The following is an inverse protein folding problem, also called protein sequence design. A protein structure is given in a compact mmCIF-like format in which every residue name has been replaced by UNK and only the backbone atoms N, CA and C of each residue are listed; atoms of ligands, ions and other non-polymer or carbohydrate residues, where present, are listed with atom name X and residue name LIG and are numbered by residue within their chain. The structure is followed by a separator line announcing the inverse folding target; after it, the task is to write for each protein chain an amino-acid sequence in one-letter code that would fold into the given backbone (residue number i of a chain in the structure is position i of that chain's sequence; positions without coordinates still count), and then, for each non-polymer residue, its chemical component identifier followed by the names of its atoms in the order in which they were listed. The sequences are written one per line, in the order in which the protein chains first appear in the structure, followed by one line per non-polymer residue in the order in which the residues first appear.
data_IF_572353267857
#
_entry.id   IF_572353267857
#
_cell.length_a   1.000
_cell.length_b   1.000
_cell.length_c   1.000
_cell.angle_alpha   90.00
_cell.angle_beta   90.00
_cell.angle_gamma   90.00
#
_symmetry.space_group_name_H-M   'P 1'
#
loop_
_entity.id
_entity.type
_entity.pdbx_description
1 polymer ?
#
# COMPACT_ATOMS: atom_id res chain seq x y z
N UNK A 1 -44.12 -46.57 35.14
CA UNK A 1 -43.57 -46.48 33.31
C UNK A 1 -44.48 -45.75 32.77
N UNK A 2 -44.35 -44.47 32.72
CA UNK A 2 -45.24 -43.65 31.47
C UNK A 2 -43.79 -43.19 30.06
N UNK A 3 -43.98 -43.78 29.36
CA UNK A 3 -43.09 -43.00 28.26
C UNK A 3 -43.77 -41.64 27.83
N UNK A 4 -42.88 -40.89 27.77
CA UNK A 4 -42.88 -39.72 27.26
C UNK A 4 -42.32 -39.75 25.67
N UNK A 5 -42.84 -39.41 24.92
CA UNK A 5 -42.68 -39.56 23.69
C UNK A 5 -42.40 -37.66 22.99
N UNK A 6 -41.24 -37.57 22.73
CA UNK A 6 -40.93 -36.62 22.47
C UNK A 6 -41.18 -36.27 20.58
N UNK A 7 -42.20 -35.33 20.85
CA UNK A 7 -42.53 -34.85 19.32
C UNK A 7 -41.21 -33.78 18.88
N UNK A 8 -40.54 -34.41 17.38
CA UNK A 8 -39.59 -33.27 16.84
C UNK A 8 -40.52 -32.51 15.93
N UNK A 9 -40.41 -31.37 16.10
CA UNK A 9 -40.85 -30.10 15.36
C UNK A 9 -40.23 -29.85 14.00
N UNK A 10 -41.07 -30.34 13.16
CA UNK A 10 -40.47 -30.18 11.51
C UNK A 10 -40.15 -28.70 11.41
N UNK A 11 -39.25 -28.25 10.93
CA UNK A 11 -38.18 -26.76 10.53
C UNK A 11 -39.35 -26.24 9.29
N UNK A 12 -40.42 -25.89 9.21
CA UNK A 12 -41.03 -24.96 7.77
C UNK A 12 -39.84 -24.75 7.05
N UNK A 13 -40.22 -24.66 5.79
CA UNK A 13 -38.94 -24.09 4.70
C UNK A 13 -38.86 -22.69 4.96
N UNK A 14 -38.10 -22.11 5.32
CA UNK A 14 -37.60 -20.64 5.27
C UNK A 14 -37.96 -20.23 3.57
N UNK A 15 -39.52 -19.38 3.31
CA UNK A 15 -39.88 -18.57 1.99
C UNK A 15 -38.72 -17.62 1.85
N UNK A 16 -37.40 -17.87 0.93
CA UNK A 16 -36.51 -16.71 0.28
C UNK A 16 -37.53 -15.40 0.07
N UNK A 17 -37.02 -14.80 1.24
CA UNK A 17 -37.71 -13.20 0.84
C UNK A 17 -37.25 -12.31 -0.43
N UNK A 18 -38.59 -12.28 -0.97
CA UNK A 18 -38.73 -11.68 -2.39
C UNK A 18 -38.02 -10.74 -2.23
N UNK A 19 -36.65 -9.96 -3.06
CA UNK A 19 -36.03 -8.79 -2.98
C UNK A 19 -36.80 -7.62 -2.84
N UNK A 20 -36.86 -6.32 -2.42
CA UNK A 20 -37.46 -5.36 -2.44
C UNK A 20 -37.50 -4.40 -3.31
N UNK A 21 -38.90 -4.45 -4.32
CA UNK A 21 -38.54 -3.42 -5.54
C UNK A 21 -38.33 -2.12 -5.15
N UNK A 22 -37.09 -1.57 -5.76
CA UNK A 22 -36.47 -0.40 -5.74
C UNK A 22 -37.78 0.98 -5.54
N UNK A 23 -37.55 1.85 -4.66
CA UNK A 23 -38.46 2.57 -4.86
C UNK A 23 -38.24 3.65 -5.90
N UNK A 24 -39.10 4.58 -6.40
CA UNK A 24 -38.28 5.40 -7.28
C UNK A 24 -37.75 6.91 -6.71
N UNK A 25 -37.85 6.88 -5.80
CA UNK A 25 -37.23 7.93 -4.69
C UNK A 25 -34.97 7.11 -5.17
N UNK A 26 -35.35 5.78 -4.51
CA UNK A 26 -33.95 5.19 -4.65
C UNK A 26 -33.27 5.21 -6.22
N UNK A 27 -34.45 4.97 -7.42
CA UNK A 27 -34.57 5.21 -9.17
C UNK A 27 -33.49 6.74 -8.97
N UNK A 28 -34.12 7.77 -7.90
CA UNK A 28 -33.84 8.85 -8.83
C UNK A 28 -32.20 9.22 -7.86
N UNK A 29 -31.59 8.54 -6.80
CA UNK A 29 -30.34 8.87 -5.92
C UNK A 29 -29.61 8.23 -7.03
N UNK A 30 -29.76 6.69 -7.25
CA UNK A 30 -28.27 6.34 -7.80
C UNK A 30 -28.25 6.73 -9.41
N UNK A 31 -29.25 7.48 -10.05
CA UNK A 31 -29.00 8.10 -11.25
C UNK A 31 -28.35 9.82 -11.04
N UNK A 32 -28.67 10.01 -9.79
CA UNK A 32 -27.99 11.42 -9.63
C UNK A 32 -26.44 10.98 -8.94
N UNK A 33 -26.38 9.70 -8.11
CA UNK A 33 -24.82 8.81 -7.85
C UNK A 33 -24.15 8.75 -9.31
N UNK A 34 -24.99 8.40 -9.95
CA UNK A 34 -24.24 7.66 -11.49
C UNK A 34 -23.73 9.39 -12.18
N UNK A 35 -24.47 10.55 -12.07
CA UNK A 35 -24.34 11.30 -12.66
C UNK A 35 -23.10 12.42 -12.79
N UNK A 36 -22.67 11.90 -11.50
CA UNK A 36 -21.87 12.98 -10.62
C UNK A 36 -20.76 11.75 -10.57
N UNK A 37 -20.78 10.47 -10.87
CA UNK A 37 -19.28 9.45 -11.00
C UNK A 37 -18.95 9.36 -12.18
N UNK A 38 -20.14 9.98 -13.26
CA UNK A 38 -20.03 9.70 -14.80
C UNK A 38 -18.39 10.65 -15.25
N UNK A 39 -18.68 11.65 -15.13
CA UNK A 39 -17.14 12.25 -15.23
C UNK A 39 -16.01 11.67 -15.66
N UNK A 40 -15.76 11.77 -13.93
CA UNK A 40 -14.63 10.71 -13.73
C UNK A 40 -14.62 9.07 -13.91
N UNK A 41 -15.42 8.11 -14.35
CA UNK A 41 -15.70 7.15 -14.65
C UNK A 41 -15.14 6.99 -16.05
N UNK A 42 -15.94 7.78 -16.83
CA UNK A 42 -15.57 8.38 -18.19
C UNK A 42 -13.62 7.94 -18.71
N UNK A 43 -13.61 9.65 -17.67
CA UNK A 43 -11.76 9.76 -17.81
C UNK A 43 -11.07 8.18 -17.54
N UNK A 44 -11.71 7.96 -16.17
CA UNK A 44 -10.61 6.80 -15.85
C UNK A 44 -10.64 5.43 -16.88
N UNK A 45 -12.09 4.81 -17.32
CA UNK A 45 -11.86 4.26 -18.79
C UNK A 45 -11.38 4.55 -19.30
N UNK A 46 -11.13 5.94 -20.25
CA UNK A 46 -10.59 6.14 -21.55
C UNK A 46 -9.06 6.32 -20.88
N UNK A 47 -8.24 6.67 -19.42
CA UNK A 47 -6.86 6.60 -19.53
C UNK A 47 -6.34 5.19 -18.84
N UNK A 48 -7.14 5.01 -18.01
CA UNK A 48 -6.93 3.58 -17.43
C UNK A 48 -7.55 1.88 -18.60
N UNK A 49 -8.65 2.04 -18.42
CA UNK A 49 -8.99 0.91 -19.15
C UNK A 49 -8.76 0.51 -20.38
N UNK A 50 -8.95 1.56 -21.33
CA UNK A 50 -8.78 1.74 -22.50
C UNK A 50 -7.39 1.37 -23.01
N UNK A 51 -5.98 1.93 -22.45
CA UNK A 51 -4.88 1.74 -22.52
C UNK A 51 -4.23 -0.18 -21.78
N UNK A 52 -4.85 -0.57 -20.80
CA UNK A 52 -5.43 -1.56 -20.10
C UNK A 52 -5.48 -2.66 -21.27
N UNK A 53 -6.45 -2.71 -21.94
CA UNK A 53 -7.08 -3.40 -23.08
C UNK A 53 -6.37 -3.52 -24.16
N UNK A 54 -5.74 -2.23 -24.69
CA UNK A 54 -4.92 -2.07 -25.79
C UNK A 54 -3.80 -3.20 -25.48
N UNK A 55 -2.94 -3.07 -24.19
CA UNK A 55 -1.78 -3.86 -23.62
C UNK A 55 -2.12 -5.06 -24.33
N UNK A 56 -3.29 -5.43 -23.50
CA UNK A 56 -3.56 -6.75 -23.35
C UNK A 56 -3.61 -7.27 -24.84
N UNK A 57 -4.40 -6.80 -25.75
CA UNK A 57 -4.54 -6.85 -27.36
C UNK A 57 -3.46 -6.89 -27.93
N UNK A 58 -2.66 -5.96 -27.32
CA UNK A 58 -1.18 -5.67 -28.13
C UNK A 58 -0.24 -6.87 -27.58
N UNK A 59 -0.54 -7.72 -26.43
CA UNK A 59 0.57 -8.66 -25.87
C UNK A 59 0.17 -10.21 -26.49
N UNK A 60 -0.42 -10.71 -27.78
CA UNK A 60 -1.10 -11.23 -28.65
C UNK A 60 -0.49 -10.88 -30.34
N UNK A 61 0.13 -9.85 -30.33
CA UNK A 61 1.35 -9.75 -31.47
C UNK A 61 2.65 -9.31 -31.32
N UNK A 62 3.75 -9.94 -31.80
CA UNK A 62 4.92 -9.05 -32.23
C UNK A 62 5.25 -8.68 -33.40
N UNK A 63 6.36 -7.72 -33.73
CA UNK A 63 6.50 -7.46 -34.55
C UNK A 63 7.60 -7.82 -35.23
N UNK A 64 7.51 -8.49 -36.15
CA UNK A 64 8.98 -9.11 -36.88
C UNK A 64 9.35 -8.12 -38.54
N UNK A 65 10.30 -8.28 -38.76
CA UNK A 65 10.98 -7.92 -39.96
C UNK A 65 10.38 -8.81 -41.10
N UNK A 66 9.38 -8.57 -42.14
CA UNK A 66 9.29 -9.56 -43.24
C UNK A 66 9.99 -8.56 -44.44
N UNK A 67 10.79 -9.47 -45.24
CA UNK A 67 11.25 -8.64 -46.46
C UNK A 67 12.07 -8.72 -46.60
N UNK A 68 12.89 -8.32 -45.74
CA UNK A 68 14.62 -8.28 -45.65
C UNK A 68 15.62 -9.25 -46.27
N UNK A 69 15.98 -8.69 -47.31
CA UNK A 69 17.05 -9.19 -48.46
C UNK A 69 18.05 -8.96 -47.34
N UNK A 70 19.49 -9.79 -47.80
CA UNK A 70 20.82 -9.96 -46.92
C UNK A 70 21.44 -8.78 -46.60
N UNK A 71 20.91 -7.55 -47.09
CA UNK A 71 21.45 -5.97 -46.79
C UNK A 71 20.60 -5.70 -45.42
N UNK A 72 19.39 -6.38 -44.85
CA UNK A 72 18.12 -5.93 -44.19
C UNK A 72 17.44 -5.04 -45.20
N UNK A 73 16.65 -4.18 -44.51
CA UNK A 73 15.49 -3.15 -45.05
C UNK A 73 13.83 -3.67 -45.00
N UNK A 74 13.55 -4.69 -44.27
CA UNK A 74 12.50 -5.41 -44.20
C UNK A 74 10.79 -4.29 -43.29
N UNK A 75 10.46 -4.35 -44.11
CA UNK A 75 9.24 -3.69 -43.01
C UNK A 75 8.88 -4.43 -42.08
N UNK A 76 8.43 -3.71 -40.84
CA UNK A 76 8.05 -4.57 -39.52
C UNK A 76 6.69 -4.18 -39.68
N UNK A 77 5.61 -5.66 -39.63
CA UNK A 77 4.80 -6.19 -39.96
C UNK A 77 4.19 -6.81 -38.12
N UNK A 78 3.05 -6.47 -37.78
CA UNK A 78 2.49 -7.07 -36.21
C UNK A 78 1.89 -8.56 -37.03
N UNK A 79 2.50 -9.20 -36.20
CA UNK A 79 1.67 -10.56 -36.34
C UNK A 79 1.30 -10.99 -35.16
N UNK A 80 -0.06 -11.95 -35.51
CA UNK A 80 -0.34 -12.31 -34.27
C UNK A 80 0.25 -13.77 -34.11
N UNK A 81 0.66 -13.66 -32.96
CA UNK A 81 1.11 -14.96 -32.36
C UNK A 81 0.71 -15.72 -30.92
N UNK A 82 -0.34 -15.39 -30.77
CA UNK A 82 -1.59 -16.00 -29.86
C UNK A 82 -0.89 -15.59 -28.42
N UNK A 83 -0.72 -16.79 -27.59
CA UNK A 83 -0.05 -17.18 -26.53
C UNK A 83 2.35 -17.01 -26.35
N UNK A 84 2.27 -16.84 -27.32
CA UNK A 84 4.26 -17.16 -27.69
C UNK A 84 5.06 -16.04 -26.85
N UNK A 85 4.21 -14.75 -26.32
CA UNK A 85 4.90 -13.86 -26.06
C UNK A 85 4.78 -13.82 -24.48
N UNK A 86 3.50 -14.83 -23.80
CA UNK A 86 3.17 -15.58 -23.09
C UNK A 86 4.30 -16.67 -22.18
N UNK A 87 4.42 -17.27 -23.58
CA UNK A 87 5.05 -18.36 -22.92
C UNK A 87 6.69 -17.66 -22.99
N UNK A 88 6.85 -17.13 -23.47
CA UNK A 88 8.49 -16.65 -23.71
C UNK A 88 9.15 -15.81 -22.75
N UNK A 89 7.95 -14.96 -21.75
CA UNK A 89 7.89 -14.96 -20.42
C UNK A 89 8.00 -15.43 -19.46
N UNK A 90 7.06 -16.46 -19.55
CA UNK A 90 7.32 -17.38 -18.09
C UNK A 90 8.20 -18.34 -18.53
N UNK A 91 8.93 -18.89 -19.53
CA UNK A 91 10.11 -19.63 -19.76
C UNK A 91 11.37 -18.81 -19.41
N UNK A 92 11.10 -17.29 -19.85
CA UNK A 92 12.46 -16.11 -19.48
C UNK A 92 13.34 -16.89 -17.80
N UNK A 93 14.33 -17.06 -18.24
CA UNK A 93 15.30 -17.16 -16.71
C UNK A 93 15.44 -15.71 -16.06
N UNK A 94 15.69 -14.69 -17.15
CA UNK A 94 15.55 -13.33 -16.95
C UNK A 94 14.09 -12.62 -15.92
N UNK A 95 13.25 -13.52 -16.54
CA UNK A 95 11.52 -13.00 -15.50
C UNK A 95 11.51 -13.02 -14.48
N UNK A 96 12.40 -14.01 -13.97
CA UNK A 96 12.14 -15.23 -12.87
C UNK A 96 13.10 -14.64 -11.99
N UNK A 97 14.73 -14.17 -12.51
CA UNK A 97 15.56 -13.53 -11.38
C UNK A 97 15.12 -12.01 -11.17
N UNK A 98 14.44 -11.82 -12.14
CA UNK A 98 13.65 -10.18 -12.08
C UNK A 98 12.46 -10.26 -10.58
N UNK A 99 11.69 -11.30 -10.66
CA UNK A 99 10.44 -11.32 -9.85
C UNK A 99 11.31 -12.06 -8.39
N UNK A 100 12.56 -12.57 -8.48
CA UNK A 100 13.04 -12.96 -7.39
C UNK A 100 13.60 -11.73 -6.46
N UNK A 101 14.37 -10.83 -6.89
CA UNK A 101 14.96 -9.77 -6.98
C UNK A 101 13.62 -8.80 -6.11
N UNK A 102 12.91 -8.42 -6.84
CA UNK A 102 11.38 -7.69 -6.12
C UNK A 102 11.15 -8.38 -5.20
N UNK A 103 10.63 -9.81 -5.29
CA UNK A 103 10.15 -10.20 -3.71
C UNK A 103 11.37 -10.25 -2.87
N UNK A 104 12.62 -10.10 -2.86
CA UNK A 104 13.66 -10.30 -1.51
C UNK A 104 13.92 -8.90 -1.20
N UNK A 105 13.45 -7.94 -2.16
CA UNK A 105 13.76 -6.32 -1.41
C UNK A 105 12.45 -5.83 -1.15
N UNK A 106 10.85 -6.21 -1.44
CA UNK A 106 9.95 -5.90 -1.16
C UNK A 106 9.81 -7.09 0.74
N UNK A 107 10.40 -7.83 0.81
CA UNK A 107 10.41 -8.80 2.06
C UNK A 107 11.58 -7.88 2.75
N UNK A 108 12.56 -7.55 2.48
CA UNK A 108 13.48 -7.13 3.12
C UNK A 108 13.11 -5.23 3.64
N UNK A 109 12.55 -4.64 2.68
CA UNK A 109 12.35 -3.46 2.75
C UNK A 109 11.57 -2.45 3.40
N UNK A 110 10.43 -3.12 2.72
CA UNK A 110 9.06 -3.14 4.00
C UNK A 110 9.20 -2.83 5.18
N UNK A 111 9.28 -4.49 6.22
CA UNK A 111 9.40 -4.59 7.09
C UNK A 111 10.86 -3.30 7.78
N UNK A 112 11.54 -3.38 7.50
CA UNK A 112 12.34 -1.82 7.96
C UNK A 112 11.67 -0.71 7.94
N UNK A 113 11.67 -0.28 6.72
CA UNK A 113 10.47 1.02 6.93
C UNK A 113 9.42 1.06 7.64
N UNK A 114 8.41 0.32 8.24
CA UNK A 114 7.71 0.35 8.66
C UNK A 114 7.88 0.11 10.39
N UNK A 115 9.00 -0.54 10.15
CA UNK A 115 9.48 -0.64 11.85
C UNK A 115 10.52 0.64 11.96
N UNK A 116 10.87 1.35 11.34
CA UNK A 116 11.44 2.77 11.28
C UNK A 116 10.67 3.57 11.49
N UNK A 117 9.23 3.77 10.84
CA UNK A 117 8.11 4.70 10.81
C UNK A 117 7.54 4.36 12.38
N UNK A 118 7.22 3.00 12.47
CA UNK A 118 6.57 3.07 14.10
C UNK A 118 7.64 3.19 15.22
N UNK A 119 8.59 2.87 14.96
CA UNK A 119 9.47 3.32 16.15
C UNK A 119 9.77 4.93 16.37
N UNK A 120 9.91 5.51 15.19
CA UNK A 120 9.91 7.54 15.11
C UNK A 120 8.41 7.78 16.02
N UNK A 121 7.41 7.18 15.11
CA UNK A 121 5.92 7.69 15.82
C UNK A 121 5.59 7.35 17.45
N UNK A 122 6.12 6.03 17.59
CA UNK A 122 6.76 6.16 19.32
C UNK A 122 6.98 6.74 20.51
N UNK A 123 8.13 7.36 19.23
CA UNK A 123 9.30 8.27 20.36
C UNK A 123 8.89 9.54 20.21
N UNK A 124 7.88 10.42 18.99
CA UNK A 124 7.15 11.37 18.87
C UNK A 124 5.98 11.82 19.72
N UNK A 125 5.53 10.02 19.88
CA UNK A 125 4.38 10.45 20.77
C UNK A 125 4.52 9.83 22.16
N UNK A 126 6.12 9.88 22.73
CA UNK A 126 6.31 9.87 23.86
C UNK A 126 6.75 11.25 24.29
N UNK A 127 6.16 11.85 25.14
CA UNK A 127 6.18 12.97 26.14
C UNK A 127 8.04 13.60 26.23
N UNK A 128 8.40 13.00 25.76
CA UNK A 128 9.67 13.30 26.06
C UNK A 128 10.28 14.61 24.90
N UNK A 129 9.60 14.72 23.82
CA UNK A 129 10.15 15.44 22.22
C UNK A 129 9.25 16.46 22.52
N UNK A 130 9.88 17.84 23.19
CA UNK A 130 9.66 19.01 23.34
C UNK A 130 9.60 19.76 22.14
N UNK A 131 9.68 19.87 20.89
CA UNK A 131 9.47 20.01 19.51
C UNK A 131 8.72 19.30 18.58
N UNK A 132 7.66 18.65 18.60
CA UNK A 132 7.00 17.19 18.62
C UNK A 132 6.91 17.78 16.71
N UNK A 133 6.24 19.43 16.18
CA UNK A 133 5.79 19.87 15.21
C UNK A 133 6.82 19.66 14.50
N UNK A 134 8.12 20.32 14.92
CA UNK A 134 9.27 20.39 13.88
C UNK A 134 9.97 18.74 13.74
N UNK A 135 10.23 18.14 14.34
CA UNK A 135 9.93 16.68 14.53
C UNK A 135 9.24 16.32 12.98
N UNK A 136 7.76 16.61 13.01
CA UNK A 136 7.35 16.18 12.20
C UNK A 136 7.27 16.88 10.91
N UNK A 137 7.55 17.72 10.67
CA UNK A 137 7.81 18.50 9.69
C UNK A 137 8.78 18.13 9.14
N UNK A 138 10.19 18.30 10.16
CA UNK A 138 11.11 17.42 9.42
C UNK A 138 11.44 16.03 8.61
N UNK A 139 10.61 14.49 9.41
CA UNK A 139 10.59 13.49 8.77
C UNK A 139 9.77 13.60 7.90
N UNK A 140 8.87 14.48 7.64
CA UNK A 140 7.50 14.18 6.49
C UNK A 140 8.25 14.93 5.05
N UNK A 141 9.24 16.21 5.32
CA UNK A 141 9.63 16.73 4.09
C UNK A 141 10.48 15.96 3.25
N UNK A 142 11.16 14.80 3.39
CA UNK A 142 11.55 14.01 2.73
C UNK A 142 10.62 13.57 1.17
N UNK A 143 9.02 13.58 1.85
CA UNK A 143 8.14 12.87 0.81
C UNK A 143 7.54 13.89 0.27
N UNK A 144 7.18 15.48 0.73
CA UNK A 144 7.00 15.94 -0.38
C UNK A 144 8.10 16.48 -1.21
N UNK A 145 9.44 16.41 -1.72
CA UNK A 145 10.30 16.54 -2.72
C UNK A 145 9.89 15.67 -3.71
N UNK A 146 9.68 16.10 -4.95
CA UNK A 146 9.21 15.39 -6.22
C UNK A 146 10.38 14.40 -6.26
N UNK A 147 9.75 13.01 -6.66
CA UNK A 147 10.99 12.15 -6.91
C UNK A 147 12.23 12.00 -7.96
N UNK A 148 12.08 12.56 -9.06
CA UNK A 148 12.94 12.77 -9.61
C UNK A 148 14.03 13.33 -9.17
N UNK A 149 13.56 14.88 -8.62
CA UNK A 149 14.77 15.54 -7.59
C UNK A 149 15.11 15.35 -5.96
N UNK A 150 14.79 14.21 -5.58
CA UNK A 150 15.27 12.83 -4.78
C UNK A 150 16.37 12.28 -5.27
N UNK A 151 15.72 11.77 -6.40
CA UNK A 151 16.89 10.65 -7.23
C UNK A 151 18.11 11.10 -7.30
N UNK A 152 17.88 12.54 -7.89
CA UNK A 152 19.53 13.22 -8.38
C UNK A 152 20.07 13.34 -6.87
N UNK A 153 19.39 13.98 -6.05
CA UNK A 153 20.18 14.30 -4.74
C UNK A 153 21.12 12.83 -4.45
N UNK A 154 20.40 12.04 -4.27
CA UNK A 154 20.91 10.72 -4.02
C UNK A 154 22.10 10.08 -5.10
N UNK A 155 22.14 10.33 -6.29
CA UNK A 155 23.01 10.41 -7.08
C UNK A 155 24.16 10.96 -6.83
N UNK A 156 24.09 12.48 -6.25
CA UNK A 156 24.94 13.55 -5.79
C UNK A 156 25.63 12.79 -4.82
N UNK A 157 24.71 12.17 -3.57
CA UNK A 157 25.44 11.88 -2.13
C UNK A 157 25.89 10.69 -2.41
N UNK A 158 25.66 9.60 -3.38
CA UNK A 158 26.37 8.62 -3.53
C UNK A 158 27.45 8.33 -4.42
N UNK A 159 27.97 9.29 -5.04
CA UNK A 159 28.72 9.13 -5.95
C UNK A 159 30.01 9.51 -4.95
N UNK A 160 31.27 8.50 -5.44
CA UNK A 160 32.66 8.40 -4.48
C UNK A 160 33.66 9.79 -5.20
N UNK A 161 33.29 10.31 -6.06
CA UNK A 161 34.26 11.73 -6.29
C UNK A 161 33.81 12.92 -5.67
N UNK A 162 32.63 13.18 -5.02
CA UNK A 162 32.38 14.41 -5.27
C UNK A 162 31.80 14.35 -3.65
N UNK A 163 30.49 13.26 -3.37
CA UNK A 163 29.77 13.05 -2.16
C UNK A 163 30.67 13.35 -0.71
N UNK A 164 30.35 14.50 0.04
CA UNK A 164 31.10 14.52 1.50
C UNK A 164 30.63 12.89 2.13
N UNK A 165 29.90 12.50 2.13
CA UNK A 165 29.47 10.94 2.71
C UNK A 165 30.16 9.89 2.18
N UNK A 166 30.80 9.83 0.99
CA UNK A 166 31.48 8.66 0.68
C UNK A 166 33.00 9.29 0.88
N UNK A 167 33.37 10.29 0.91
CA UNK A 167 34.85 11.06 1.52
C UNK A 167 35.10 10.82 2.54
N UNK A 168 33.70 10.76 3.69
CA UNK A 168 33.72 10.78 5.39
C UNK A 168 34.08 9.23 5.62
N UNK A 169 33.09 8.33 4.99
CA UNK A 169 33.19 6.93 4.92
C UNK A 169 34.92 6.57 5.24
N UNK A 170 35.43 6.66 3.37
CA UNK A 170 36.66 6.28 3.21
C UNK A 170 37.72 6.74 3.95
N UNK A 171 37.54 7.95 4.68
CA UNK A 171 38.61 8.61 5.93
C UNK A 171 38.64 7.56 6.98
N UNK A 172 37.41 7.00 7.31
CA UNK A 172 37.46 5.42 8.05
C UNK A 172 38.10 4.51 7.92
N UNK A 173 38.42 4.06 6.61
CA UNK A 173 38.34 3.45 6.09
C UNK A 173 37.89 1.94 5.25
N UNK A 174 36.20 2.59 5.55
CA UNK A 174 35.32 2.46 4.62
C UNK A 174 34.85 2.83 2.90
N UNK A 175 35.83 1.63 2.29
CA UNK A 175 35.73 2.14 0.81
C UNK A 175 33.96 1.78 0.23
N UNK A 176 33.60 2.14 -0.02
CA UNK A 176 31.59 1.78 -0.67
C UNK A 176 31.32 2.18 -1.63
N UNK A 177 31.19 1.62 -2.30
CA UNK A 177 30.41 1.99 -4.08
C UNK A 177 29.01 1.49 -3.85
N UNK A 178 27.92 3.08 -3.72
CA UNK A 178 27.02 2.67 -3.52
C UNK A 178 26.18 2.18 -4.95
N UNK A 179 26.99 2.20 -6.06
CA UNK A 179 26.38 1.88 -7.74
C UNK A 179 26.72 0.31 -7.92
N UNK A 180 27.40 -0.20 -6.97
CA UNK A 180 28.05 -1.22 -7.28
C UNK A 180 26.64 -2.27 -7.21
N UNK A 181 26.44 -3.51 -8.45
CA UNK A 181 25.64 -3.87 -8.41
C UNK A 181 24.60 -5.47 -7.16
N UNK A 182 25.91 -5.51 -6.54
CA UNK A 182 26.02 -5.94 -5.31
C UNK A 182 25.20 -5.28 -4.13
N UNK A 183 25.27 -3.46 -3.98
CA UNK A 183 25.13 -2.56 -2.96
C UNK A 183 23.60 -1.63 -3.60
N UNK A 184 23.37 -1.64 -4.99
CA UNK A 184 22.61 -0.93 -5.43
C UNK A 184 21.08 -0.81 -4.95
N UNK A 185 20.81 -2.28 -4.84
CA UNK A 185 19.54 -2.43 -4.22
C UNK A 185 18.92 -2.34 -2.85
N UNK A 186 20.43 -2.59 -1.95
CA UNK A 186 20.25 -1.76 -0.98
C UNK A 186 20.01 0.00 -0.76
N UNK A 187 21.22 0.32 -1.43
CA UNK A 187 21.17 2.09 -2.28
C UNK A 187 19.43 2.71 -2.39
N UNK A 188 19.21 1.66 -3.37
CA UNK A 188 17.56 2.18 -3.26
C UNK A 188 16.37 1.92 -2.11
N UNK A 189 16.95 1.20 -1.84
CA UNK A 189 16.22 1.21 -0.39
C UNK A 189 16.59 1.86 0.38
N UNK A 190 17.50 2.10 1.11
CA UNK A 190 17.78 3.77 1.30
C UNK A 190 17.02 5.07 1.23
N UNK A 191 17.33 5.21 -0.43
CA UNK A 191 16.22 5.95 -0.72
C UNK A 191 14.60 5.92 -0.30
N UNK A 192 14.12 4.62 -0.53
CA UNK A 192 12.86 4.70 -0.31
C UNK A 192 12.10 5.17 0.98
N UNK A 193 13.67 3.89 1.96
CA UNK A 193 12.95 4.68 3.60
C UNK A 193 13.09 5.87 3.96
N UNK A 194 13.87 6.73 3.09
CA UNK A 194 14.35 8.42 3.66
C UNK A 194 12.85 8.74 3.01
N UNK A 195 12.35 8.50 1.90
CA UNK A 195 11.43 9.14 1.60
C UNK A 195 9.77 8.80 1.54
N UNK A 196 9.49 7.19 2.57
CA UNK A 196 8.64 6.96 2.78
C UNK A 196 8.52 6.79 4.21
N UNK A 197 9.42 7.15 5.35
CA UNK A 197 9.49 6.24 6.46
C UNK A 197 8.83 7.87 7.04
N UNK A 198 8.76 8.88 7.05
CA UNK A 198 7.99 10.53 7.74
C UNK A 198 6.77 10.11 7.21
N UNK A 199 6.30 9.92 6.07
CA UNK A 199 4.97 9.56 5.93
C UNK A 199 4.50 8.28 6.65
N UNK A 200 4.56 7.13 6.87
CA UNK A 200 4.00 6.29 7.48
C UNK A 200 4.10 6.71 9.00
N UNK A 201 5.36 7.19 9.64
CA UNK A 201 5.41 8.00 10.67
C UNK A 201 3.91 8.67 11.11
N UNK A 202 3.50 9.08 10.29
CA UNK A 202 2.38 10.15 10.40
C UNK A 202 1.00 9.40 10.52
N UNK A 203 0.92 8.25 9.89
CA UNK A 203 -0.37 7.46 9.94
C UNK A 203 -0.05 6.29 11.03
N UNK A 204 1.36 6.51 11.74
CA UNK A 204 1.16 5.11 12.86
C UNK A 204 0.94 6.24 14.09
N UNK A 205 1.57 7.95 13.95
CA UNK A 205 0.62 8.43 14.91
C UNK A 205 -0.64 9.16 14.85
N UNK A 206 -1.12 9.36 14.37
CA UNK A 206 -2.54 9.12 14.31
C UNK A 206 -3.27 8.50 14.62
N UNK A 207 -3.33 7.05 14.28
CA UNK A 207 -3.23 5.23 14.73
C UNK A 207 -2.72 5.63 16.64
N UNK A 208 -1.88 6.05 16.73
CA UNK A 208 -1.53 6.04 18.21
C UNK A 208 -2.01 7.18 19.15
N UNK A 209 -1.99 8.09 18.43
CA UNK A 209 -3.93 9.71 19.12
C UNK A 209 -4.77 9.05 19.15
N UNK A 210 -5.22 8.13 18.41
CA UNK A 210 -7.11 7.52 18.28
C UNK A 210 -6.91 6.57 19.38
N UNK A 211 -5.89 6.26 20.51
CA UNK A 211 -6.06 5.41 21.24
C UNK A 211 -6.37 5.89 22.88
N UNK A 212 -7.47 5.37 23.38
CA UNK A 212 -7.96 6.26 24.42
C UNK A 212 -6.94 6.56 25.80
N UNK A 213 -6.99 7.68 26.17
CA UNK A 213 -5.89 8.37 27.28
C UNK A 213 -6.13 7.32 28.80
N UNK A 214 -7.25 6.97 29.24
CA UNK A 214 -7.72 6.25 30.22
C UNK A 214 -7.36 5.03 29.83
N UNK A 215 -6.69 4.17 29.18
CA UNK A 215 -5.73 2.97 28.89
C UNK A 215 -4.25 3.15 29.46
N UNK A 216 -3.57 4.69 29.24
CA UNK A 216 -2.20 4.66 29.53
C UNK A 216 -2.20 5.09 30.91
N UNK A 217 -3.65 5.78 31.29
CA UNK A 217 -3.82 5.77 33.25
C UNK A 217 -3.71 4.65 34.04
N UNK A 218 -4.88 3.76 33.56
CA UNK A 218 -4.35 2.77 34.16
C UNK A 218 -3.66 1.55 34.12
N UNK A 219 -3.10 1.94 32.98
CA UNK A 219 -1.32 1.18 32.89
C UNK A 219 -0.40 1.61 33.62
N UNK A 220 -0.17 2.97 33.90
CA UNK A 220 0.41 3.77 34.59
C UNK A 220 0.14 3.33 36.32
N UNK A 221 -1.39 2.80 36.71
CA UNK A 221 -2.03 2.78 37.61
C UNK A 221 -1.08 1.47 38.48
N UNK A 222 -1.41 0.68 37.56
CA UNK A 222 -0.62 -0.84 37.50
C UNK A 222 0.80 -1.29 37.49
N UNK A 223 1.72 0.01 37.43
CA UNK A 223 2.80 0.10 37.57
C UNK A 223 3.87 -0.30 36.66
N UNK A 224 2.85 -0.42 35.17
CA UNK A 224 3.44 -0.25 33.75
C UNK A 224 4.46 0.59 33.38
N UNK A 225 5.71 0.43 33.02
CA UNK A 225 6.82 1.05 32.52
C UNK A 225 6.93 1.73 31.40
N UNK A 226 7.80 2.19 30.84
CA UNK A 226 7.13 3.27 29.43
C UNK A 226 7.43 2.32 27.98
N UNK A 227 7.98 1.24 28.51
CA UNK A 227 8.78 -0.13 27.98
C UNK A 227 7.30 -1.32 27.76
N UNK A 228 6.74 -1.31 28.33
CA UNK A 228 5.56 -1.97 28.68
C UNK A 228 4.34 -1.38 28.10
N UNK A 229 4.17 -0.02 28.57
CA UNK A 229 2.95 0.45 27.71
C UNK A 229 3.48 0.51 26.00
N UNK A 230 4.74 0.68 25.51
CA UNK A 230 4.97 1.01 24.17
C UNK A 230 4.78 -0.47 23.39
N UNK A 231 5.21 -1.64 24.09
CA UNK A 231 5.10 -3.12 23.53
C UNK A 231 3.70 -3.67 23.99
N UNK A 232 3.26 -3.29 25.44
CA UNK A 232 1.36 -4.11 25.49
C UNK A 232 0.43 -3.26 25.12
N UNK A 233 0.39 -1.83 25.08
CA UNK A 233 -0.36 -1.27 24.93
C UNK A 233 -0.38 -0.29 23.54
N UNK A 234 0.84 0.18 23.12
CA UNK A 234 1.10 1.05 21.60
C UNK A 234 0.56 0.11 20.14
N UNK A 235 1.85 -1.04 20.39
CA UNK A 235 2.53 -1.87 19.31
C UNK A 235 0.92 -2.99 18.98
N UNK A 236 -0.08 -3.22 19.86
CA UNK A 236 -1.45 -4.67 19.62
C UNK A 236 -1.91 -3.42 18.81
N UNK A 237 -2.60 -1.84 19.59
CA UNK A 237 -3.53 -1.21 19.04
C UNK A 237 -2.97 -0.60 17.30
N UNK A 238 -2.30 -0.49 17.20
CA UNK A 238 -1.29 0.00 15.59
C UNK A 238 -1.13 -0.76 14.54
N UNK A 239 -0.85 -2.39 15.10
CA UNK A 239 -0.83 -3.41 14.27
C UNK A 239 -1.75 -3.30 12.61
N UNK A 240 -3.51 -3.08 13.11
CA UNK A 240 -3.96 -2.75 11.98
C UNK A 240 -3.68 -1.93 11.45
N UNK A 241 -3.22 -0.74 11.80
CA UNK A 241 -2.49 0.10 10.81
C UNK A 241 -1.29 0.43 10.05
N UNK A 242 -0.21 -0.79 11.02
CA UNK A 242 0.76 -1.05 9.91
C UNK A 242 0.61 -2.13 8.46
N UNK A 243 -0.57 -3.24 9.12
CA UNK A 243 -0.95 -3.96 8.22
C UNK A 243 -1.81 -2.94 7.24
N UNK A 244 -2.15 -1.80 7.28
CA UNK A 244 -2.57 -0.87 6.45
C UNK A 244 -1.64 -0.27 5.68
N UNK A 245 -0.40 -0.25 5.89
CA UNK A 245 0.35 0.62 5.69
C UNK A 245 1.12 -0.18 4.99
N UNK A 246 1.25 -1.27 5.14
CA UNK A 246 2.22 -2.39 4.26
C UNK A 246 0.87 -2.55 3.02
N UNK A 247 -0.26 -2.99 3.31
CA UNK A 247 -1.37 -2.81 1.90
C UNK A 247 -1.26 -1.79 1.32
N UNK A 248 -1.17 -0.49 1.51
CA UNK A 248 -1.77 0.82 0.75
C UNK A 248 -0.20 1.14 -0.18
N UNK A 249 0.94 0.95 -0.03
CA UNK A 249 1.69 1.26 -0.46
C UNK A 249 1.77 1.06 -2.06
N UNK A 250 1.56 0.32 -2.46
CA UNK A 250 0.61 -0.13 -4.00
C UNK A 250 -1.06 -0.05 -4.41
N UNK A 251 -2.00 0.44 -3.13
CA UNK A 251 -3.17 -0.29 -3.57
C UNK A 251 -4.42 1.25 -3.61
N UNK A 252 -3.92 2.08 -4.16
CA UNK A 252 -5.26 3.19 -4.84
C UNK A 252 -6.87 2.39 -4.48
N UNK A 253 -7.39 2.76 -3.65
CA UNK A 253 -8.87 2.67 -3.12
C UNK A 253 -8.97 0.95 -1.92
N UNK A 254 -8.47 0.98 -1.70
CA UNK A 254 -8.46 -0.05 -0.49
C UNK A 254 -8.64 0.52 1.04
N UNK A 255 -9.99 0.65 1.07
CA UNK A 255 -10.48 1.74 2.19
C UNK A 255 -10.33 0.70 3.51
N UNK A 256 -9.36 0.42 4.71
CA UNK A 256 -8.93 -0.34 5.51
C UNK A 256 -9.74 0.33 6.74
N UNK A 257 -10.56 -0.51 7.88
CA UNK A 257 -11.11 0.01 9.13
C UNK A 257 -10.42 -0.45 9.97
N UNK A 258 -9.63 0.17 10.92
CA UNK A 258 -8.93 -1.27 12.58
C UNK A 258 -10.34 -1.84 12.79
N UNK A 259 -10.43 -2.86 13.10
CA UNK A 259 -11.37 -3.22 13.96
C UNK A 259 -11.63 -2.74 15.09
N UNK A 260 -10.99 -2.38 15.80
CA UNK A 260 -10.37 -1.86 17.55
C UNK A 260 -11.04 -0.14 17.66
N UNK A 261 -11.00 0.37 16.14
CA UNK A 261 -12.02 1.92 16.22
C UNK A 261 -13.35 1.94 15.94
N UNK A 262 -13.40 1.83 17.14
CA UNK A 262 -15.21 1.66 17.00
C UNK A 262 -15.33 2.79 16.41
N UNK A 263 -14.88 3.82 16.33
CA UNK A 263 -15.39 5.04 15.53
C UNK A 263 -15.57 5.12 14.14
N UNK A 264 -14.04 4.85 13.77
CA UNK A 264 -13.65 4.75 12.07
C UNK A 264 -14.29 3.51 11.52
N UNK A 265 -15.03 2.44 12.09
CA UNK A 265 -15.38 1.36 11.53
C UNK A 265 -17.08 1.74 12.08
N UNK A 266 -17.38 2.89 12.57
CA UNK A 266 -19.27 2.82 13.15
C UNK A 266 -19.29 3.99 11.57
N UNK A 267 -18.35 5.20 11.39
CA UNK A 267 -18.46 6.17 10.33
C UNK A 267 -18.17 5.39 9.13
N UNK A 268 -17.77 4.16 8.93
CA UNK A 268 -17.57 3.53 7.45
C UNK A 268 -18.56 2.72 7.63
N UNK A 269 -19.20 1.88 8.06
CA UNK A 269 -20.51 1.32 8.69
C UNK A 269 -21.60 2.05 8.08
N UNK A 270 -21.52 3.47 8.81
CA UNK A 270 -22.11 4.46 8.82
C UNK A 270 -22.19 4.96 7.19
N UNK A 271 -21.36 5.01 6.56
CA UNK A 271 -21.18 5.44 5.47
C UNK A 271 -21.83 4.34 4.23
N UNK A 272 -21.48 2.55 4.55
CA UNK A 272 -21.70 2.00 4.01
C UNK A 272 -23.22 1.61 3.92
N UNK A 273 -23.95 1.95 5.45
CA UNK A 273 -25.10 2.01 5.38
C UNK A 273 -25.95 2.87 5.10
N UNK A 274 -25.56 4.02 4.93
CA UNK A 274 -25.87 5.85 3.98
C UNK A 274 -25.95 5.23 3.22
N UNK A 275 -25.18 4.51 2.30
CA UNK A 275 -25.52 4.10 0.68
C UNK A 275 -26.99 3.15 1.06
N UNK A 276 -26.17 2.10 1.49
CA UNK A 276 -27.29 0.99 1.80
C UNK A 276 -29.00 1.77 2.18
N UNK A 277 -29.21 2.45 3.44
CA UNK A 277 -29.92 2.71 4.01
C UNK A 277 -30.81 4.25 3.04
N UNK A 278 -30.23 4.86 2.23
CA UNK A 278 -30.82 5.78 1.38
C UNK A 278 -31.12 4.88 0.04
N UNK A 279 -30.65 3.67 0.08
CA UNK A 279 -31.78 2.21 -0.45
C UNK A 279 -32.74 1.62 -0.21
N UNK A 280 -33.03 1.61 0.96
CA UNK A 280 -34.52 1.28 1.58
C UNK A 280 -35.63 2.23 1.61
#
# INVERSE_FOLDING_TARGET
MTASTTQAKGKAPRRAAAKPKRSGAQKRENRTGWAFMAPFAVLFAFVFILPIIWAIYSSFFRQVTEGGGAYGGGELVNKFVGFQNFQYVITSGNFWSGVGRVLVYTLIQVPIMIIAALALAIVIDSFVVKHVTGFRLGYFLPYAIPGVVASIIWVYLYNGQISPIVKGLAAIGVNVDFFNKNIVLGSMANITTWTFTGYNMLIFLAALQAIPHDLYEAARIDGANGWQIATKIKLPNVRGAALLAMLNSCASGVSVVNIDNGFGAGYQAHMINHVKARTA
#
